data_IF_892786100887
#
_entry.id   IF_892786100887
#
_cell.length_a   1.000
_cell.length_b   1.000
_cell.length_c   1.000
_cell.angle_alpha   90.00
_cell.angle_beta   90.00
_cell.angle_gamma   90.00
#
_symmetry.space_group_name_H-M   'P 1'
#
loop_
_entity.id
_entity.type
_entity.pdbx_description
1 polymer ?
#
# COMPACT_ATOMS: atom_id res chain seq x y z
N UNK A 1 -49.29 4.40 -7.01
CA UNK A 1 -48.58 4.10 -5.52
C UNK A 1 -48.61 5.21 -4.59
N UNK A 2 -48.35 6.74 -4.66
CA UNK A 2 -48.45 7.54 -3.63
C UNK A 2 -49.38 7.45 -2.80
N UNK A 3 -50.44 7.35 -3.17
CA UNK A 3 -51.84 7.81 -2.25
C UNK A 3 -52.09 6.58 -1.23
N UNK A 4 -51.46 6.02 -1.07
CA UNK A 4 -51.33 4.58 0.05
C UNK A 4 -50.44 5.02 1.18
N UNK A 5 -49.38 5.70 0.89
CA UNK A 5 -48.21 5.80 1.55
C UNK A 5 -48.49 7.17 1.92
N UNK A 6 -49.08 8.30 1.69
CA UNK A 6 -49.59 9.47 2.17
C UNK A 6 -50.29 10.17 3.40
N UNK A 7 -51.01 8.69 4.07
CA UNK A 7 -52.31 8.61 4.59
C UNK A 7 -51.90 8.31 6.11
N UNK A 8 -51.25 8.23 6.51
CA UNK A 8 -50.70 7.68 7.90
C UNK A 8 -50.10 8.85 8.34
N UNK A 9 -50.37 9.33 9.74
CA UNK A 9 -50.33 10.44 10.81
C UNK A 9 -48.90 10.67 11.45
N UNK A 10 -48.37 9.63 11.62
CA UNK A 10 -46.96 9.16 12.31
C UNK A 10 -45.76 8.43 11.19
N UNK A 11 -44.66 9.30 11.42
CA UNK A 11 -43.15 9.08 10.95
C UNK A 11 -42.23 8.49 12.17
N UNK A 12 -42.30 7.50 13.11
CA UNK A 12 -41.62 6.66 14.11
C UNK A 12 -40.27 5.74 13.24
N UNK A 13 -39.48 5.80 13.78
CA UNK A 13 -38.36 4.63 13.57
C UNK A 13 -39.02 3.62 13.09
N UNK A 14 -39.95 2.75 13.92
CA UNK A 14 -40.82 1.33 13.82
C UNK A 14 -41.58 1.77 12.77
N UNK A 15 -42.41 2.18 12.69
CA UNK A 15 -43.49 3.03 11.38
C UNK A 15 -42.43 2.77 9.65
N UNK A 16 -41.61 3.92 9.89
CA UNK A 16 -40.47 3.60 8.50
C UNK A 16 -39.77 1.94 8.48
N UNK A 17 -39.38 1.55 9.35
CA UNK A 17 -38.81 0.10 9.36
C UNK A 17 -40.09 -1.18 8.85
N UNK A 18 -41.34 -1.44 9.55
CA UNK A 18 -42.66 -1.69 8.94
C UNK A 18 -42.98 -1.28 7.50
N UNK A 19 -42.93 -0.02 6.72
CA UNK A 19 -42.93 0.31 5.75
C UNK A 19 -41.92 0.16 4.41
N UNK A 20 -40.64 -0.09 4.80
CA UNK A 20 -39.42 -0.62 4.08
C UNK A 20 -39.87 -1.99 3.59
N UNK A 21 -40.46 -2.79 4.86
CA UNK A 21 -40.57 -4.24 4.60
C UNK A 21 -41.78 -4.32 3.85
N UNK A 22 -43.16 -3.70 4.06
CA UNK A 22 -44.24 -3.57 3.12
C UNK A 22 -44.21 -3.48 1.57
N UNK A 23 -43.24 -2.53 1.54
CA UNK A 23 -42.66 -2.26 0.13
C UNK A 23 -41.70 -3.16 -1.29
N UNK A 24 -40.42 -4.07 0.13
CA UNK A 24 -39.87 -4.72 -0.26
C UNK A 24 -40.55 -6.11 -0.61
N UNK A 25 -42.01 -6.39 0.17
CA UNK A 25 -42.26 -7.65 -0.04
C UNK A 25 -43.04 -7.47 -1.70
N UNK A 26 -44.07 -6.08 -1.80
CA UNK A 26 -44.91 -5.90 -2.82
C UNK A 26 -43.59 -5.65 -4.21
N UNK A 27 -42.07 -5.42 -3.97
CA UNK A 27 -41.48 -5.84 -5.33
C UNK A 27 -41.02 -6.63 -5.33
N UNK A 28 -40.75 -7.63 -4.37
CA UNK A 28 -40.68 -9.32 -4.59
C UNK A 28 -41.82 -9.65 -5.61
N UNK A 29 -43.11 -9.29 -4.83
CA UNK A 29 -44.52 -10.09 -5.36
C UNK A 29 -44.33 -9.03 -6.62
N UNK A 30 -44.31 -8.02 -7.64
CA UNK A 30 -44.38 -7.73 -8.78
C UNK A 30 -43.06 -7.26 -9.37
N UNK A 31 -41.69 -7.94 -9.06
CA UNK A 31 -40.79 -8.40 -9.78
C UNK A 31 -40.23 -9.67 -9.34
N UNK A 32 -41.05 -10.83 -9.70
CA UNK A 32 -40.60 -11.99 -9.70
C UNK A 32 -38.92 -12.00 -10.37
N UNK A 33 -37.68 -12.28 -9.95
CA UNK A 33 -36.44 -12.42 -10.35
C UNK A 33 -36.48 -12.87 -11.58
N UNK A 34 -35.80 -12.82 -12.54
CA UNK A 34 -35.42 -14.13 -13.87
C UNK A 34 -36.09 -15.52 -13.28
N UNK A 35 -36.81 -15.97 -13.53
CA UNK A 35 -37.13 -17.57 -13.17
C UNK A 35 -35.80 -18.51 -13.37
N UNK A 36 -35.12 -18.12 -14.17
CA UNK A 36 -33.55 -18.86 -13.91
C UNK A 36 -32.56 -18.60 -12.74
N UNK A 37 -32.70 -19.82 -12.21
CA UNK A 37 -31.14 -19.28 -11.18
C UNK A 37 -30.38 -18.42 -11.74
N UNK A 38 -29.52 -17.33 -11.12
CA UNK A 38 -28.69 -16.90 -11.88
C UNK A 38 -27.39 -17.67 -11.86
N UNK A 39 -27.19 -18.30 -13.14
CA UNK A 39 -26.15 -19.21 -13.74
C UNK A 39 -24.82 -18.01 -13.40
N UNK A 40 -23.87 -18.49 -12.38
CA UNK A 40 -22.93 -17.66 -11.77
C UNK A 40 -22.37 -17.59 -13.39
N UNK A 41 -22.66 -16.18 -14.19
CA UNK A 41 -21.57 -15.80 -14.95
C UNK A 41 -19.95 -15.46 -14.41
N UNK A 42 -19.59 -16.38 -14.48
CA UNK A 42 -17.71 -16.28 -14.56
C UNK A 42 -17.86 -15.33 -14.76
N UNK A 43 -18.11 -13.46 -14.81
CA UNK A 43 -18.01 -12.34 -15.16
C UNK A 43 -16.53 -12.94 -15.77
N UNK A 44 -15.85 -13.28 -16.90
CA UNK A 44 -14.85 -13.15 -17.64
C UNK A 44 -13.84 -11.77 -17.22
N UNK A 45 -12.87 -11.84 -16.19
CA UNK A 45 -12.26 -10.38 -15.93
C UNK A 45 -11.91 -9.85 -17.02
N UNK A 46 -12.48 -9.05 -17.32
CA UNK A 46 -12.55 -8.29 -18.57
C UNK A 46 -11.04 -7.20 -18.79
N UNK A 47 -10.31 -7.88 -19.40
CA UNK A 47 -8.93 -7.57 -19.81
C UNK A 47 -9.98 -6.40 -20.78
N UNK A 48 -9.67 -5.01 -20.59
CA UNK A 48 -10.00 -4.33 -21.85
C UNK A 48 -9.22 -4.81 -22.93
N UNK A 49 -10.17 -4.45 -24.13
CA UNK A 49 -9.60 -4.62 -25.46
C UNK A 49 -8.60 -3.94 -25.78
N UNK A 50 -7.02 -4.25 -26.24
CA UNK A 50 -6.44 -2.91 -25.78
C UNK A 50 -6.48 -2.40 -27.02
N UNK A 51 -6.96 -2.58 -28.05
CA UNK A 51 -7.43 -1.29 -29.20
C UNK A 51 -8.54 -0.74 -28.64
N UNK A 52 -9.11 -0.81 -27.52
CA UNK A 52 -9.74 0.63 -26.85
C UNK A 52 -9.26 1.36 -26.04
N UNK A 53 -8.05 1.18 -25.64
CA UNK A 53 -7.92 2.08 -24.42
C UNK A 53 -7.33 3.55 -25.20
N UNK A 54 -7.90 4.24 -24.56
CA UNK A 54 -7.45 5.70 -24.70
C UNK A 54 -5.41 6.13 -24.69
N UNK A 55 -5.08 7.22 -25.57
CA UNK A 55 -3.51 6.76 -25.47
C UNK A 55 -2.60 7.23 -24.47
N UNK A 56 -3.55 7.71 -23.04
CA UNK A 56 -3.42 8.26 -22.34
C UNK A 56 -3.40 6.91 -20.86
N UNK A 57 -4.01 5.91 -21.49
CA UNK A 57 -4.16 4.52 -20.35
C UNK A 57 -2.79 3.89 -21.04
N UNK A 58 -2.67 3.49 -22.08
CA UNK A 58 -1.90 2.65 -22.71
C UNK A 58 -0.09 3.34 -22.36
N UNK A 59 -0.13 4.66 -22.22
CA UNK A 59 1.03 5.35 -21.23
C UNK A 59 1.18 5.38 -19.81
N UNK A 60 -0.21 5.09 -19.23
CA UNK A 60 0.46 5.03 -17.85
C UNK A 60 0.46 3.51 -17.46
N UNK A 61 0.31 2.85 -17.84
CA UNK A 61 -0.04 1.19 -18.03
C UNK A 61 1.48 1.02 -18.21
N UNK A 62 2.04 1.42 -19.67
CA UNK A 62 3.59 1.60 -19.83
C UNK A 62 4.62 1.99 -18.81
N UNK A 63 3.95 3.22 -18.18
CA UNK A 63 4.96 3.85 -17.08
C UNK A 63 4.87 3.03 -15.52
N UNK A 64 3.40 2.55 -15.37
CA UNK A 64 4.02 1.56 -14.38
C UNK A 64 4.54 0.42 -14.48
N UNK A 65 4.31 -0.27 -15.51
CA UNK A 65 4.99 -1.39 -15.80
C UNK A 65 6.25 -1.44 -15.60
N UNK A 66 6.60 -0.12 -16.26
CA UNK A 66 8.80 -0.42 -16.09
C UNK A 66 8.89 0.37 -14.79
N UNK A 67 8.16 0.55 -13.86
CA UNK A 67 8.43 0.97 -12.64
C UNK A 67 8.43 -0.38 -11.82
N UNK A 68 7.45 -1.22 -12.26
CA UNK A 68 7.29 -2.61 -11.30
C UNK A 68 8.51 -3.26 -11.87
N UNK A 69 8.73 -3.51 -12.79
CA UNK A 69 9.89 -3.77 -13.38
C UNK A 69 11.22 -3.73 -12.49
N UNK A 70 11.80 -1.97 -12.82
CA UNK A 70 12.43 -1.40 -11.22
C UNK A 70 12.40 -2.21 -10.42
N UNK A 71 11.48 -1.75 -9.56
CA UNK A 71 11.19 -2.36 -8.39
C UNK A 71 11.37 -4.02 -7.96
N UNK A 72 10.85 -5.00 -9.04
CA UNK A 72 11.27 -6.25 -8.80
C UNK A 72 12.46 -6.47 -9.27
N UNK A 73 13.89 -5.85 -10.00
CA UNK A 73 14.82 -5.98 -10.18
C UNK A 73 15.29 -5.53 -9.07
N UNK A 74 14.85 -4.46 -7.93
CA UNK A 74 15.49 -3.92 -6.84
C UNK A 74 15.33 -4.97 -5.31
N UNK A 75 14.39 -6.12 -5.63
CA UNK A 75 14.20 -7.01 -4.99
C UNK A 75 12.98 -6.41 -3.76
N UNK A 76 12.40 -5.38 -4.16
CA UNK A 76 11.18 -4.08 -3.48
C UNK A 76 9.96 -5.59 -3.30
N UNK A 77 9.53 -5.62 -1.83
CA UNK A 77 8.08 -6.44 -1.97
C UNK A 77 6.86 -5.43 -2.51
N UNK A 78 6.99 -4.19 -2.64
CA UNK A 78 6.01 -3.55 -3.16
C UNK A 78 5.83 -4.27 -4.64
N UNK A 79 6.34 -4.56 -5.27
CA UNK A 79 6.26 -5.13 -6.75
C UNK A 79 5.67 -6.05 -6.66
N UNK A 80 5.28 -7.25 -5.96
CA UNK A 80 4.68 -8.16 -5.66
C UNK A 80 3.06 -7.73 -5.30
N UNK A 81 2.88 -6.72 -4.68
CA UNK A 81 1.06 -6.46 -4.06
C UNK A 81 0.55 -5.01 -4.95
N UNK A 82 1.91 -4.16 -6.06
CA UNK A 82 1.33 -3.34 -6.06
C UNK A 82 -0.11 -3.30 -7.72
N UNK A 83 -0.76 -2.72 -7.39
CA UNK A 83 -0.99 -2.87 -8.47
C UNK A 83 -1.92 -1.49 -9.01
N UNK A 84 -1.67 -1.46 -11.07
CA UNK A 84 -1.74 -0.10 -11.87
C UNK A 84 -3.34 -0.06 -11.92
N UNK A 85 -3.73 1.06 -11.68
CA UNK A 85 -4.90 0.99 -12.38
C UNK A 85 -5.27 3.32 -12.61
N UNK A 86 -4.92 2.94 -14.15
CA UNK A 86 -5.09 4.05 -15.16
C UNK A 86 -3.86 5.05 -13.94
N UNK A 87 -4.12 6.50 -14.17
CA UNK A 87 -3.31 7.36 -13.35
C UNK A 87 -2.36 7.09 -12.04
N UNK A 88 -2.89 5.70 -11.26
CA UNK A 88 -2.88 5.58 -10.49
C UNK A 88 -1.94 4.01 -10.14
N UNK A 89 -1.04 3.70 -9.29
CA UNK A 89 -0.42 2.37 -8.61
C UNK A 89 -0.67 2.70 -7.25
N UNK A 90 -2.04 1.83 -6.86
CA UNK A 90 -2.55 1.15 -5.66
C UNK A 90 -1.32 -0.02 -5.17
N UNK A 91 -1.26 0.24 -3.65
CA UNK A 91 -0.44 -0.64 -2.94
C UNK A 91 -1.11 -1.18 -1.54
N UNK A 92 -1.41 -2.05 -0.95
CA UNK A 92 -2.19 -2.65 0.08
C UNK A 92 -0.78 -2.54 1.24
N UNK A 93 -1.19 -1.70 2.08
CA UNK A 93 -0.02 -1.63 3.78
C UNK A 93 -0.33 -2.67 4.36
N UNK A 94 -1.70 -3.44 4.43
CA UNK A 94 -1.85 -4.31 5.61
C UNK A 94 -2.65 -4.16 6.69
N UNK A 95 -2.87 -2.43 6.89
CA UNK A 95 -3.64 -1.80 7.85
C UNK A 95 -4.92 -1.09 7.52
N UNK A 96 -6.07 -1.58 8.51
CA UNK A 96 -7.35 -0.93 8.29
C UNK A 96 -7.59 0.02 8.17
N UNK A 97 -8.07 0.66 6.64
CA UNK A 97 -7.93 2.24 6.54
C UNK A 97 -6.98 2.75 6.81
N UNK A 98 -5.69 2.42 5.96
CA UNK A 98 -4.52 2.96 5.39
C UNK A 98 -3.95 2.28 3.44
N UNK A 99 -4.14 2.90 3.08
CA UNK A 99 -3.59 2.21 1.79
C UNK A 99 -2.27 3.30 1.25
N UNK A 100 -1.77 3.04 0.53
CA UNK A 100 -0.27 3.96 0.00
C UNK A 100 -0.90 3.60 -1.93
N UNK A 101 -0.26 4.60 -2.23
CA UNK A 101 -0.67 5.09 -3.83
C UNK A 101 0.43 5.58 -4.11
N UNK A 102 1.08 6.08 -5.83
CA UNK A 102 1.57 6.84 -6.56
C UNK A 102 0.27 6.99 -7.44
N UNK A 103 0.54 8.12 -7.73
CA UNK A 103 0.06 9.15 -8.70
C UNK A 103 0.15 9.88 -9.46
N UNK A 104 -0.21 9.97 -10.92
CA UNK A 104 0.23 10.81 -11.88
C UNK A 104 -0.42 11.71 -11.95
N UNK A 105 -0.36 12.98 -11.62
CA UNK A 105 -0.85 14.26 -11.63
C UNK A 105 -1.25 15.10 -12.88
N UNK A 106 -2.02 15.14 -13.99
CA UNK A 106 -2.17 15.31 -15.00
C UNK A 106 -3.40 16.47 -14.31
N UNK A 107 -3.27 17.50 -14.17
CA UNK A 107 -4.52 18.60 -13.90
C UNK A 107 -4.06 20.06 -14.63
N UNK A 108 -4.53 20.24 -15.81
CA UNK A 108 -4.28 21.57 -16.69
C UNK A 108 -2.59 21.29 -17.33
N UNK A 109 -2.15 22.28 -17.25
CA UNK A 109 -0.30 22.33 -18.07
C UNK A 109 0.53 21.79 -16.79
N UNK A 110 -0.04 21.35 -15.58
CA UNK A 110 0.76 21.14 -14.52
C UNK A 110 0.70 19.45 -14.48
N UNK A 111 2.42 18.78 -14.88
CA UNK A 111 2.51 17.80 -14.51
C UNK A 111 2.66 17.30 -13.28
N UNK A 112 2.58 16.28 -12.84
CA UNK A 112 3.60 15.81 -11.29
C UNK A 112 3.26 14.30 -11.06
N UNK A 113 4.22 13.62 -10.32
CA UNK A 113 3.82 12.03 -9.56
C UNK A 113 4.12 12.40 -8.26
N UNK A 114 3.08 11.78 -7.77
CA UNK A 114 3.00 11.67 -6.06
C UNK A 114 3.05 10.41 -5.16
N UNK A 115 3.35 10.41 -4.20
CA UNK A 115 3.28 9.44 -3.37
C UNK A 115 2.36 9.62 -2.32
N UNK A 116 1.03 9.31 -1.86
CA UNK A 116 -0.37 9.21 -1.30
C UNK A 116 0.21 8.20 -0.55
N UNK A 117 0.16 8.13 0.88
CA UNK A 117 -0.63 7.78 2.08
C UNK A 117 -1.99 7.93 2.50
N UNK A 118 -2.78 7.59 2.37
CA UNK A 118 -4.55 7.72 2.74
C UNK A 118 -4.82 6.98 4.13
N UNK A 119 -5.12 7.78 4.74
CA UNK A 119 -5.87 7.57 6.32
C UNK A 119 -7.45 7.21 6.22
N UNK A 120 -8.12 6.93 5.95
CA UNK A 120 -9.44 6.19 5.71
C UNK A 120 -10.13 5.85 7.25
N UNK A 121 -11.81 5.40 7.44
CA UNK A 121 -11.79 4.73 8.33
C UNK A 121 -12.84 5.78 9.69
N UNK A 122 -13.31 4.69 10.53
CA UNK A 122 -12.90 5.14 11.86
C UNK A 122 -12.01 5.78 12.86
N UNK A 123 -11.88 6.90 13.13
CA UNK A 123 -10.88 7.22 14.36
C UNK A 123 -9.55 7.71 13.15
N UNK A 124 -9.89 8.00 11.92
CA UNK A 124 -8.63 8.46 11.19
C UNK A 124 -8.05 9.57 11.99
N UNK A 125 -8.82 10.67 12.28
CA UNK A 125 -8.37 11.72 12.64
C UNK A 125 -7.26 11.62 13.75
N UNK A 126 -7.59 11.14 14.71
CA UNK A 126 -6.80 10.37 15.62
C UNK A 126 -5.67 9.97 15.29
N UNK A 127 -5.84 8.82 14.44
CA UNK A 127 -4.30 8.44 13.58
C UNK A 127 -3.68 9.37 13.16
N UNK A 128 -4.00 10.38 12.18
CA UNK A 128 -3.45 11.89 11.63
C UNK A 128 -2.92 12.29 12.83
N UNK A 129 -3.74 12.99 13.31
CA UNK A 129 -2.99 13.34 15.05
C UNK A 129 -1.92 12.31 15.83
N UNK A 130 -2.06 11.49 15.44
CA UNK A 130 -0.94 10.59 16.09
C UNK A 130 0.43 10.95 15.49
N UNK A 131 0.04 11.20 14.35
CA UNK A 131 1.75 10.65 13.30
C UNK A 131 1.96 12.32 13.01
N UNK A 132 0.94 13.17 13.55
CA UNK A 132 1.42 14.58 13.44
C UNK A 132 2.45 14.84 14.72
N UNK A 133 2.27 13.93 15.80
CA UNK A 133 2.94 14.13 16.70
C UNK A 133 4.68 13.27 16.69
N UNK A 134 4.71 12.83 15.87
CA UNK A 134 5.77 12.37 15.29
C UNK A 134 6.21 12.76 13.88
N UNK A 135 5.97 14.00 13.03
CA UNK A 135 5.92 14.50 12.64
C UNK A 135 7.82 14.70 11.96
N UNK A 136 8.15 15.38 13.09
CA UNK A 136 10.05 15.40 12.97
C UNK A 136 10.58 14.84 12.53
N UNK A 137 10.08 13.30 13.52
CA UNK A 137 11.14 12.17 13.81
C UNK A 137 10.86 11.53 12.31
N UNK A 138 9.58 11.24 11.73
CA UNK A 138 9.56 10.74 10.50
C UNK A 138 9.83 11.79 9.48
N UNK A 139 9.84 13.01 9.15
CA UNK A 139 10.89 13.24 8.36
C UNK A 139 11.95 13.26 8.38
N UNK A 140 12.36 12.90 9.35
CA UNK A 140 14.26 13.10 9.87
C UNK A 140 14.78 11.91 9.43
N UNK A 141 13.93 11.00 9.39
CA UNK A 141 14.08 9.25 8.83
C UNK A 141 13.86 9.58 7.79
N UNK A 142 12.70 10.38 6.92
CA UNK A 142 12.88 10.16 5.04
C UNK A 142 14.06 10.65 4.89
N UNK A 143 14.26 12.13 5.50
CA UNK A 143 15.40 13.01 5.32
C UNK A 143 14.99 13.93 3.90
N UNK A 144 13.70 13.94 4.53
CA UNK A 144 13.13 15.30 3.62
C UNK A 144 11.73 15.61 3.98
N UNK A 145 11.06 16.60 4.06
CA UNK A 145 9.35 17.02 4.23
C UNK A 145 8.81 16.64 3.57
N UNK A 146 7.87 16.44 4.45
CA UNK A 146 6.50 15.99 3.71
C UNK A 146 5.50 16.53 3.31
N UNK A 147 4.40 16.45 2.88
CA UNK A 147 2.59 17.46 3.24
C UNK A 147 1.93 17.11 3.88
N UNK A 148 1.36 17.31 5.07
CA UNK A 148 0.29 16.68 6.15
C UNK A 148 -1.09 17.41 5.42
N UNK A 149 -1.93 16.97 5.16
CA UNK A 149 -2.81 16.96 4.84
C UNK A 149 -4.37 16.35 6.12
N UNK A 150 -4.23 17.46 7.03
CA UNK A 150 -5.02 16.18 7.49
C UNK A 150 -6.60 17.05 7.65
N UNK A 151 -7.92 16.76 7.03
CA UNK A 151 -9.15 16.93 6.96
C UNK A 151 -10.79 16.73 7.98
N UNK A 152 -10.58 17.44 8.67
CA UNK A 152 -11.50 16.90 10.13
C UNK A 152 -12.82 16.87 9.28
N UNK A 153 -13.62 17.69 8.42
CA UNK A 153 -14.68 17.55 7.65
C UNK A 153 -14.60 16.06 6.64
N UNK A 154 -13.38 15.59 5.86
CA UNK A 154 -13.37 14.41 4.82
C UNK A 154 -13.10 13.26 5.78
N UNK A 155 -14.00 11.85 5.21
CA UNK A 155 -13.00 11.09 4.86
C UNK A 155 -12.04 10.30 5.23
N UNK A 156 -11.21 11.22 4.39
CA UNK A 156 -9.53 10.73 4.31
C UNK A 156 -8.49 11.83 5.22
N UNK A 157 -7.37 11.44 5.41
CA UNK A 157 -6.14 12.45 5.67
C UNK A 157 -5.37 11.79 5.06
N UNK A 158 -4.70 12.74 4.34
CA UNK A 158 -2.98 12.03 3.58
C UNK A 158 -2.07 12.82 3.98
N UNK A 159 -1.33 11.99 3.51
CA UNK A 159 0.63 12.44 4.14
C UNK A 159 1.21 12.07 2.41
N UNK A 160 1.54 13.32 2.00
CA UNK A 160 2.23 12.87 0.74
C UNK A 160 3.83 13.19 0.30
N UNK A 161 4.68 13.22 -0.87
CA UNK A 161 5.61 13.78 -1.45
C UNK A 161 4.92 13.75 -2.70
N UNK A 162 5.41 15.14 -3.37
CA UNK A 162 5.08 15.68 -4.91
C UNK A 162 6.47 16.07 -5.34
N UNK A 163 6.54 15.27 -6.57
CA UNK A 163 7.53 15.60 -7.58
C UNK A 163 7.11 16.68 -8.67
N UNK A 164 7.36 18.04 -8.35
CA UNK A 164 6.69 18.66 -10.04
C UNK A 164 7.35 18.54 -10.60
N UNK A 165 6.74 18.92 -11.95
CA UNK A 165 7.44 19.15 -13.34
C UNK A 165 7.83 17.51 -14.22
N UNK A 166 7.06 16.72 -13.24
CA UNK A 166 7.32 15.17 -13.82
C UNK A 166 6.36 14.86 -14.79
N UNK A 167 6.26 15.01 -16.07
CA UNK A 167 5.60 14.59 -17.23
C UNK A 167 6.06 12.58 -17.39
N UNK A 168 4.98 12.12 -17.38
CA UNK A 168 5.57 10.98 -17.92
C UNK A 168 5.46 10.70 -19.51
N UNK A 169 4.57 11.88 -20.29
CA UNK A 169 5.35 11.71 -21.79
C UNK A 169 6.51 12.06 -22.21
N UNK A 170 7.47 12.21 -21.10
CA UNK A 170 8.90 12.53 -21.81
C UNK A 170 9.19 11.15 -20.65
N UNK A 171 9.32 10.41 -21.79
CA UNK A 171 10.05 8.66 -21.67
C UNK A 171 11.39 9.13 -21.33
N UNK A 172 12.43 10.13 -21.64
CA UNK A 172 13.90 10.11 -21.16
C UNK A 172 14.01 10.23 -19.90
N UNK A 173 13.05 10.72 -19.23
CA UNK A 173 12.66 11.42 -17.83
C UNK A 173 11.97 10.36 -16.87
N UNK A 174 12.04 9.19 -17.70
CA UNK A 174 11.27 7.92 -16.59
C UNK A 174 12.09 7.20 -15.49
N UNK A 175 13.77 7.19 -16.31
CA UNK A 175 14.69 6.40 -15.12
C UNK A 175 14.81 7.54 -13.85
N UNK A 176 14.47 8.75 -13.97
CA UNK A 176 14.69 10.16 -12.57
C UNK A 176 13.57 10.13 -12.06
N UNK A 177 12.84 9.85 -12.72
CA UNK A 177 10.87 9.88 -11.82
C UNK A 177 10.89 8.47 -11.13
N UNK A 178 10.95 7.06 -11.57
CA UNK A 178 10.98 5.92 -11.75
C UNK A 178 12.19 5.94 -10.06
N UNK A 179 13.39 6.37 -10.31
CA UNK A 179 14.29 5.80 -9.31
C UNK A 179 13.71 6.95 -8.16
N UNK A 180 12.84 8.18 -8.07
CA UNK A 180 12.36 8.62 -7.38
C UNK A 180 11.34 8.20 -6.22
N UNK A 181 10.58 7.76 -7.06
CA UNK A 181 9.16 6.63 -6.84
C UNK A 181 8.97 5.28 -6.07
N UNK A 182 10.24 5.22 -6.43
CA UNK A 182 11.18 3.95 -5.54
C UNK A 182 11.46 3.94 -3.99
N UNK A 183 11.84 5.29 -4.41
CA UNK A 183 13.04 5.47 -3.33
C UNK A 183 12.06 6.17 -1.82
N UNK A 184 10.96 6.49 -2.63
CA UNK A 184 9.60 7.41 -1.86
C UNK A 184 8.90 6.10 -1.45
N UNK A 185 8.40 5.45 -2.21
CA UNK A 185 7.33 3.98 -2.09
C UNK A 185 8.02 3.65 -0.84
N UNK A 186 9.31 2.86 -1.13
CA UNK A 186 10.26 2.52 0.27
C UNK A 186 10.09 2.95 1.30
N UNK A 187 10.89 4.36 0.94
CA UNK A 187 10.22 4.94 2.54
C UNK A 187 9.25 5.24 3.14
N UNK A 188 8.27 5.84 2.51
CA UNK A 188 6.61 5.64 3.29
C UNK A 188 6.25 3.95 3.88
N UNK A 189 6.98 2.68 3.02
CA UNK A 189 6.55 1.96 3.54
C UNK A 189 7.25 1.68 5.06
N UNK A 190 8.81 1.52 4.76
CA UNK A 190 9.27 1.15 5.67
C UNK A 190 9.43 2.37 7.55
N UNK A 191 9.21 3.54 6.99
CA UNK A 191 9.15 4.28 8.20
C UNK A 191 7.78 4.55 8.57
N UNK A 192 7.16 4.79 7.76
CA UNK A 192 5.21 5.42 8.24
C UNK A 192 4.66 4.91 8.39
N UNK A 193 4.55 3.37 7.49
CA UNK A 193 3.60 1.99 8.01
C UNK A 193 3.76 1.67 8.70
N UNK A 194 5.50 1.32 8.94
CA UNK A 194 5.86 0.77 10.48
C UNK A 194 5.32 1.44 11.69
N UNK A 195 5.26 2.68 11.55
CA UNK A 195 4.88 3.76 12.91
C UNK A 195 3.61 3.67 12.92
N UNK A 196 2.83 3.39 11.81
CA UNK A 196 1.37 3.44 11.95
C UNK A 196 1.14 2.39 12.63
N UNK A 197 1.66 1.36 12.78
CA UNK A 197 1.29 -0.26 12.68
C UNK A 197 1.31 -0.59 14.55
N UNK A 198 2.09 1.01 14.91
CA UNK A 198 1.64 0.80 16.45
C UNK A 198 0.54 1.75 17.10
N UNK A 199 -0.07 2.38 16.50
CA UNK A 199 -0.81 3.21 16.37
C UNK A 199 -2.06 2.75 16.29
N UNK A 200 -2.35 1.80 15.45
CA UNK A 200 -3.67 1.08 14.70
C UNK A 200 -3.39 -0.33 15.05
N UNK A 201 -4.32 -0.42 15.82
CA UNK A 201 -4.35 -2.20 16.61
C UNK A 201 -4.68 -3.13 15.59
N UNK A 202 -3.85 -3.95 15.44
CA UNK A 202 -4.02 -4.78 14.26
C UNK A 202 -5.36 -5.69 14.76
N UNK A 203 -6.60 -5.60 14.43
CA UNK A 203 -8.15 -5.82 14.56
C UNK A 203 -8.22 -7.59 14.23
N UNK A 204 -6.96 -8.07 13.50
CA UNK A 204 -6.84 -9.76 13.08
C UNK A 204 -7.34 -10.02 11.75
N UNK A 205 -6.56 -8.72 11.28
CA UNK A 205 -6.50 -9.49 9.70
C UNK A 205 -5.48 -10.03 9.47
N UNK A 206 -5.42 -11.42 8.62
CA UNK A 206 -4.54 -12.38 8.48
C UNK A 206 -3.13 -11.25 8.15
N UNK A 207 -2.04 -11.94 8.92
CA UNK A 207 -0.92 -11.42 9.30
C UNK A 207 -0.22 -11.53 7.82
N UNK A 208 0.10 -10.04 7.74
CA UNK A 208 1.29 -9.79 6.56
C UNK A 208 2.28 -10.85 6.38
N UNK A 209 2.72 -12.01 5.91
CA UNK A 209 3.46 -12.71 5.90
C UNK A 209 4.50 -12.76 6.21
N UNK A 210 5.33 -13.33 7.57
CA UNK A 210 6.40 -12.91 8.03
C UNK A 210 7.74 -12.90 7.21
N UNK A 211 7.89 -13.23 6.03
CA UNK A 211 9.05 -12.73 5.31
C UNK A 211 9.06 -11.17 5.03
N UNK A 212 8.28 -10.19 5.45
CA UNK A 212 7.84 -9.38 4.53
C UNK A 212 8.62 -8.08 5.86
N UNK A 213 8.03 -8.86 6.95
CA UNK A 213 9.04 -7.48 8.42
C UNK A 213 10.28 -7.90 8.36
N UNK A 214 11.00 -9.33 8.09
CA UNK A 214 12.46 -9.80 7.85
C UNK A 214 13.18 -8.95 7.19
N UNK A 215 12.52 -8.28 6.07
CA UNK A 215 13.28 -7.19 5.16
C UNK A 215 13.40 -5.57 6.25
N UNK A 216 12.19 -5.14 6.94
CA UNK A 216 12.31 -4.26 7.48
C UNK A 216 13.28 -3.94 8.94
N UNK A 217 13.74 -5.47 9.66
CA UNK A 217 15.03 -6.11 10.26
C UNK A 217 15.95 -5.99 9.38
N UNK A 218 16.32 -6.34 8.39
CA UNK A 218 17.87 -6.83 8.17
C UNK A 218 18.40 -5.85 7.29
N UNK A 219 18.02 -4.34 7.05
CA UNK A 219 18.35 -3.17 6.04
C UNK A 219 19.64 -2.85 7.14
N UNK A 220 19.70 -2.89 8.43
CA UNK A 220 20.62 -2.45 9.42
C UNK A 220 22.16 -3.34 8.85
N UNK A 221 22.26 -3.13 7.54
CA UNK A 221 23.96 -3.89 7.45
C UNK A 221 25.47 -2.88 7.64
N UNK A 222 26.02 -3.22 8.47
CA UNK A 222 26.79 -1.96 8.92
C UNK A 222 27.96 -1.82 7.80
N UNK A 223 28.37 -1.15 7.40
CA UNK A 223 29.80 -0.46 6.31
C UNK A 223 30.46 -0.37 7.43
N UNK A 224 31.54 -1.79 7.92
CA UNK A 224 32.50 -1.53 8.43
C UNK A 224 33.70 -1.36 7.26
N UNK A 225 33.72 0.00 6.75
CA UNK A 225 34.71 0.48 6.14
C UNK A 225 36.19 -0.15 6.23
N UNK A 226 36.25 -1.02 5.83
CA UNK A 226 38.29 -1.72 6.77
C UNK A 226 38.80 -0.77 5.58
N UNK A 227 39.11 0.23 6.12
CA UNK A 227 40.35 1.00 5.35
C UNK A 227 41.89 0.85 5.66
N UNK A 228 42.49 0.03 4.66
CA UNK A 228 43.24 -0.78 3.92
C UNK A 228 44.70 0.21 3.64
N UNK A 229 45.47 1.03 4.66
CA UNK A 229 46.26 2.02 4.21
C UNK A 229 47.44 1.21 3.97
N UNK A 230 48.16 1.16 2.68
CA UNK A 230 49.53 0.65 2.34
C UNK A 230 50.01 2.05 1.66
N UNK A 231 51.69 2.13 2.34
CA UNK A 231 52.51 3.32 1.72
C UNK A 231 53.15 2.53 0.36
N UNK A 232 53.20 3.82 -0.83
CA UNK A 232 53.95 2.81 -1.76
C UNK A 232 55.42 4.10 -1.67
N UNK A 233 56.46 3.87 -1.92
CA UNK A 233 57.68 4.51 -1.97
C UNK A 233 58.13 4.70 -3.74
N UNK A 234 58.03 5.47 -4.06
CA UNK A 234 59.00 6.32 -5.59
C UNK A 234 60.10 4.89 -6.14
N UNK A 235 59.58 5.11 -7.11
CA UNK A 235 60.67 5.52 -8.11
C UNK A 235 60.60 4.70 -9.57
N UNK A 236 61.39 5.74 -10.36
CA UNK A 236 61.12 5.84 -12.56
C UNK A 236 61.13 4.43 -12.95
N UNK A 237 60.77 4.07 -14.05
CA UNK A 237 61.20 4.13 -15.47
C UNK A 237 60.16 3.27 -16.58
N UNK A 238 59.80 4.01 -17.71
CA UNK A 238 59.63 3.81 -18.94
C UNK A 238 58.65 3.15 -19.12
N UNK A 239 58.55 2.74 -20.59
CA UNK A 239 57.33 2.47 -21.37
C UNK A 239 57.66 1.18 -21.88
N UNK A 240 56.81 0.18 -21.80
CA UNK A 240 56.69 -0.94 -23.36
C UNK A 240 55.31 -1.54 -23.32
N UNK A 241 55.03 -1.46 -24.81
CA UNK A 241 53.50 -1.93 -25.33
C UNK A 241 53.47 -3.45 -25.05
N UNK A 242 52.13 -3.77 -24.46
CA UNK A 242 51.94 -5.54 -24.25
C UNK A 242 50.59 -5.11 -24.54
N UNK A 243 49.92 -6.44 -25.58
CA UNK A 243 48.97 -6.42 -25.71
C UNK A 243 48.10 -7.27 -25.14
N UNK A 244 46.83 -6.66 -24.83
CA UNK A 244 45.80 -7.65 -23.50
C UNK A 244 44.83 -8.49 -24.25
N UNK A 245 45.51 -9.61 -24.54
CA UNK A 245 43.95 -10.46 -24.78
C UNK A 245 43.10 -10.70 -23.69
N UNK A 246 41.87 -11.01 -23.73
CA UNK A 246 40.75 -11.12 -22.72
C UNK A 246 40.14 -12.44 -23.19
N UNK A 247 40.54 -13.36 -22.03
CA UNK A 247 39.73 -14.86 -21.87
C UNK A 247 38.54 -14.40 -20.97
N UNK A 248 37.59 -15.31 -21.11
CA UNK A 248 36.42 -15.23 -20.91
C UNK A 248 36.48 -16.26 -19.79
N UNK A 249 36.14 -15.55 -18.00
CA UNK A 249 36.09 -16.57 -16.85
C UNK A 249 34.61 -17.22 -16.63
N UNK A 250 34.51 -18.46 -16.67
CA UNK A 250 33.22 -18.82 -16.47
C UNK A 250 32.65 -18.71 -14.68
N UNK A 251 31.60 -18.06 -14.81
CA UNK A 251 30.83 -18.50 -13.15
C UNK A 251 30.52 -19.59 -12.78
N UNK A 252 30.59 -20.44 -12.00
CA UNK A 252 29.75 -21.57 -11.75
C UNK A 252 28.91 -21.26 -10.46
N UNK A 253 27.77 -21.18 -11.08
CA UNK A 253 26.68 -21.47 -9.08
C UNK A 253 26.91 -22.79 -8.26
N UNK A 254 27.42 -22.29 -7.01
CA UNK A 254 26.98 -23.59 -6.40
C UNK A 254 25.70 -23.36 -5.81
N UNK A 255 24.61 -24.52 -5.94
CA UNK A 255 23.88 -24.35 -5.25
C UNK A 255 23.75 -25.01 -3.34
N UNK A 256 23.18 -24.16 -2.49
CA UNK A 256 23.22 -24.79 -1.09
C UNK A 256 21.96 -26.14 -0.77
N UNK A 257 21.86 -26.23 0.01
CA UNK A 257 20.99 -27.16 0.02
C UNK A 257 20.12 -26.66 1.54
N UNK A 258 18.90 -26.93 1.19
CA UNK A 258 17.63 -26.55 1.98
C UNK A 258 17.24 -27.24 3.11
N UNK A 259 18.23 -27.62 4.33
CA UNK A 259 17.38 -28.28 5.54
C UNK A 259 16.19 -27.70 6.09
N UNK A 260 15.55 -29.05 6.07
CA UNK A 260 14.11 -28.92 6.95
C UNK A 260 14.51 -28.84 8.64
N UNK A 261 13.57 -27.78 9.15
CA UNK A 261 13.21 -28.22 10.53
C UNK A 261 12.18 -28.13 11.11
N UNK A 262 11.56 -29.35 12.08
CA UNK A 262 10.13 -29.32 12.72
C UNK A 262 9.68 -28.41 12.96
N UNK A 263 8.13 -28.27 13.22
CA UNK A 263 7.34 -27.56 14.19
C UNK A 263 6.81 -28.27 15.21
N UNK A 264 7.45 -27.42 16.30
CA UNK A 264 6.97 -27.68 17.41
C UNK A 264 5.74 -27.31 18.01
N UNK A 265 4.68 -28.06 18.63
CA UNK A 265 3.18 -27.44 19.05
C UNK A 265 3.49 -26.37 19.58
N UNK A 266 1.96 -25.67 19.79
CA UNK A 266 2.16 -24.83 20.87
C UNK A 266 0.36 -24.96 21.93
N UNK A 267 0.61 -24.52 22.87
CA UNK A 267 -0.52 -24.90 23.87
C UNK A 267 -1.59 -23.86 23.79
N UNK A 268 -2.88 -24.70 24.11
CA UNK A 268 -4.15 -23.62 23.90
C UNK A 268 -4.40 -22.38 24.69
N UNK A 269 -4.49 -21.34 24.71
CA UNK A 269 -5.15 -20.08 25.45
C UNK A 269 -6.03 -20.69 26.62
N UNK A 270 -5.74 -20.46 27.76
CA UNK A 270 -6.15 -19.78 29.11
C UNK A 270 -7.54 -19.17 29.08
N UNK A 271 -8.67 -19.54 29.59
CA UNK A 271 -9.64 -18.73 29.41
C UNK A 271 -9.80 -17.60 30.64
N UNK A 272 -10.02 -16.24 30.16
CA UNK A 272 -10.07 -14.99 31.24
C UNK A 272 -10.96 -15.44 32.24
N UNK A 273 -10.95 -14.71 33.51
CA UNK A 273 -12.25 -14.87 34.70
C UNK A 273 -13.23 -13.61 34.20
N UNK A 274 -14.15 -13.90 34.59
CA UNK A 274 -15.29 -13.09 34.61
C UNK A 274 -15.08 -12.23 35.84
N UNK A 275 -15.78 -11.10 35.35
CA UNK A 275 -15.84 -10.08 36.96
C UNK A 275 -17.73 -10.67 37.25
N UNK A 276 -17.34 -10.88 39.01
CA UNK A 276 -18.36 -10.98 39.63
C UNK A 276 -19.05 -9.87 39.47
N UNK A 277 -20.55 -9.80 39.25
CA UNK A 277 -21.91 -8.54 39.73
C UNK A 277 -22.19 -8.57 41.10
N UNK A 278 -21.65 -7.71 42.07
CA UNK A 278 -22.29 -7.64 42.99
C UNK A 278 -23.88 -6.44 43.02
N UNK A 279 -24.89 -6.91 43.84
CA UNK A 279 -25.89 -6.31 43.65
C UNK A 279 -25.52 -5.61 44.78
N UNK A 280 -26.41 -4.43 44.22
CA UNK A 280 -26.50 -3.42 45.30
C UNK A 280 -27.76 -3.09 45.89
N UNK A 281 -28.75 -3.46 46.79
CA UNK A 281 -29.76 -4.10 47.33
C UNK A 281 -29.70 -2.77 48.53
N UNK A 282 -31.23 -1.75 48.01
CA UNK A 282 -32.04 -0.89 48.79
C UNK A 282 -31.41 -0.19 49.68
N UNK A 283 -32.39 0.94 49.66
CA UNK A 283 -32.81 1.73 51.08
C UNK A 283 -32.54 3.23 50.85
N UNK A 284 -33.35 4.08 51.24
CA UNK A 284 -34.64 4.51 51.59
C UNK A 284 -35.64 5.39 51.06
#
# INVERSE_FOLDING_TARGET
MNKALSKKERWDEDAIYARGEEVAQLAIKLWPGPAEEPVPVEEPMSQPDPESATPSEALFSEYWQMLLIRLRAAGSPIASIAEPQGDQLWIETGLPGVSLRANIWTQGRAYGIAVVLDIGGTGRYQTYRALLRQKSELERQLGHGMYWQGRPKSDHSELYFFMSHSNPRNRAKWSEQHAWLEKNLEGMMRVVVSALSDIVPNRGIPRWNSRCNSWLLTSSGSETVSSKTTPTTSAASSPSTTQTSRSMSTYSFRRVPRGRMPCSNSIPPTKPPQPSVNSLRTGR
#
